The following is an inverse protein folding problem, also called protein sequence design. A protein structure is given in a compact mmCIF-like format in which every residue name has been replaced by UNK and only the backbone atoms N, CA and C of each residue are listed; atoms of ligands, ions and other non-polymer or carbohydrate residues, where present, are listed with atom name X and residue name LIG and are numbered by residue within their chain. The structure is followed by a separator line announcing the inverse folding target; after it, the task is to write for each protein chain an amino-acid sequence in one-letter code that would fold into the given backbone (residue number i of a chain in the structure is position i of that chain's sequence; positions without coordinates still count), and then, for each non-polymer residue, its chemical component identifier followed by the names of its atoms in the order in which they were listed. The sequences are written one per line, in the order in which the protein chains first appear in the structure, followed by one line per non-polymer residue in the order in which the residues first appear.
data_IF_054116287424
#
_entry.id   IF_054116287424
#
_cell.length_a   1.000
_cell.length_b   1.000
_cell.length_c   1.000
_cell.angle_alpha   90.00
_cell.angle_beta   90.00
_cell.angle_gamma   90.00
#
_symmetry.space_group_name_H-M   'P 1'
#
loop_
_entity.id
_entity.type
_entity.pdbx_description
1 polymer ?
#
# COMPACT_ATOMS: atom_id res chain seq x y z
N UNK A 1 -31.19 -15.87 30.38
CA UNK A 1 -30.99 -16.49 29.08
C UNK A 1 -29.25 -16.21 28.60
N UNK A 2 -28.06 -17.01 28.29
CA UNK A 2 -26.72 -16.90 27.88
C UNK A 2 -27.02 -15.77 26.87
N UNK A 3 -26.30 -15.23 26.34
CA UNK A 3 -25.67 -14.58 24.78
C UNK A 3 -25.05 -16.05 24.12
N UNK A 4 -25.41 -15.91 22.38
CA UNK A 4 -25.08 -16.31 21.74
C UNK A 4 -23.47 -16.42 21.66
N UNK A 5 -22.70 -17.72 21.78
CA UNK A 5 -21.34 -17.72 21.52
C UNK A 5 -20.47 -17.05 20.15
N UNK A 6 -20.08 -16.31 20.00
CA UNK A 6 -19.44 -15.58 18.62
C UNK A 6 -18.65 -16.30 17.83
N UNK A 7 -19.48 -16.53 16.38
CA UNK A 7 -18.36 -17.51 15.85
C UNK A 7 -17.13 -16.83 15.10
N UNK A 8 -16.48 -16.10 15.82
CA UNK A 8 -15.66 -15.72 15.49
C UNK A 8 -14.31 -16.37 14.53
N UNK A 9 -14.02 -18.14 14.64
CA UNK A 9 -12.83 -18.74 14.40
C UNK A 9 -13.13 -19.27 13.20
N UNK A 10 -14.33 -19.34 12.51
CA UNK A 10 -14.12 -19.58 11.35
C UNK A 10 -14.51 -19.02 10.14
N UNK A 11 -14.44 -17.58 9.86
CA UNK A 11 -14.25 -16.51 8.86
C UNK A 11 -12.99 -16.43 8.33
N UNK A 12 -11.68 -16.46 10.06
CA UNK A 12 -10.58 -16.11 9.51
C UNK A 12 -9.74 -17.01 8.41
N UNK A 13 -10.04 -18.70 8.44
CA UNK A 13 -9.43 -19.62 8.06
C UNK A 13 -10.09 -19.67 6.52
N UNK A 14 -11.20 -19.42 6.59
CA UNK A 14 -11.86 -19.33 4.83
C UNK A 14 -11.47 -18.62 4.39
N UNK A 15 -11.18 -16.58 4.74
CA UNK A 15 -10.65 -16.23 4.12
C UNK A 15 -9.28 -16.45 3.80
N UNK A 16 -8.55 -17.35 4.40
CA UNK A 16 -7.51 -17.28 3.90
C UNK A 16 -6.96 -18.42 2.94
N UNK A 17 -8.12 -19.38 3.02
CA UNK A 17 -8.51 -20.38 1.51
C UNK A 17 -8.32 -19.68 0.37
N UNK A 18 -9.29 -18.45 0.20
CA UNK A 18 -9.93 -18.24 -1.08
C UNK A 18 -8.29 -16.72 -1.54
N UNK A 19 -7.53 -16.69 -0.49
CA UNK A 19 -6.20 -15.54 -0.71
C UNK A 19 -5.44 -16.31 -1.24
N UNK A 20 -5.34 -17.90 -1.05
CA UNK A 20 -4.78 -18.38 -1.59
C UNK A 20 -4.84 -18.75 -3.27
N UNK A 21 -6.02 -18.67 -3.51
CA UNK A 21 -6.33 -19.23 -4.49
C UNK A 21 -6.15 -18.00 -5.72
N UNK A 22 -6.04 -17.03 -5.66
CA UNK A 22 -5.66 -16.28 -6.45
C UNK A 22 -4.14 -16.08 -7.43
N UNK A 23 -3.18 -16.15 -5.88
CA UNK A 23 -1.81 -16.78 -5.69
C UNK A 23 -1.38 -18.16 -6.69
N UNK A 24 -2.53 -18.97 -6.33
CA UNK A 24 -2.16 -20.24 -7.04
C UNK A 24 -2.20 -20.32 -8.57
N UNK A 25 -3.63 -19.26 -8.37
CA UNK A 25 -4.14 -19.38 -10.40
C UNK A 25 -2.90 -18.34 -11.20
N UNK A 26 -2.37 -17.18 -10.15
CA UNK A 26 -1.11 -16.85 -10.46
C UNK A 26 0.04 -17.67 -11.13
N UNK A 27 0.68 -18.46 -10.10
CA UNK A 27 1.66 -19.25 -10.12
C UNK A 27 1.17 -20.55 -10.98
N UNK A 28 0.17 -20.97 -11.95
CA UNK A 28 -0.36 -21.86 -12.57
C UNK A 28 -0.31 -21.09 -14.17
N UNK A 29 -0.69 -19.80 -14.45
CA UNK A 29 -1.11 -19.19 -15.47
C UNK A 29 -0.25 -17.91 -16.04
N UNK A 30 1.08 -17.59 -15.12
CA UNK A 30 1.73 -16.22 -15.38
C UNK A 30 2.13 -16.72 -16.55
N UNK A 31 1.94 -16.32 -17.46
CA UNK A 31 2.97 -16.01 -19.03
C UNK A 31 3.74 -14.79 -19.16
N UNK A 32 3.20 -13.94 -18.36
CA UNK A 32 4.40 -12.40 -18.45
C UNK A 32 5.07 -12.19 -17.03
N UNK A 33 5.60 -11.21 -16.91
CA UNK A 33 6.97 -10.67 -15.70
C UNK A 33 8.18 -10.69 -15.98
N UNK A 34 8.69 -9.81 -15.26
CA UNK A 34 9.75 -9.85 -15.72
C UNK A 34 11.30 -10.45 -14.05
N UNK A 35 12.27 -10.16 -14.46
CA UNK A 35 13.30 -10.09 -13.09
C UNK A 35 14.21 -9.12 -13.56
N UNK A 36 14.10 -8.50 -12.07
CA UNK A 36 15.15 -7.36 -11.82
C UNK A 36 16.42 -7.40 -10.92
N UNK A 37 17.35 -7.79 -11.12
CA UNK A 37 18.66 -8.00 -10.18
C UNK A 37 19.29 -6.68 -10.35
N UNK A 38 19.79 -6.21 -9.07
CA UNK A 38 20.57 -5.63 -8.99
C UNK A 38 22.08 -5.86 -7.98
N UNK A 39 23.13 -5.63 -9.10
CA UNK A 39 24.02 -6.40 -8.45
C UNK A 39 24.68 -5.56 -7.02
N UNK A 40 25.66 -6.52 -6.80
CA UNK A 40 26.59 -6.17 -5.57
C UNK A 40 27.11 -4.82 -5.21
N UNK A 41 26.61 -4.08 -4.67
CA UNK A 41 27.74 -2.53 -4.50
C UNK A 41 27.28 -1.38 -5.11
N UNK A 42 25.90 -2.34 -6.11
CA UNK A 42 25.54 -1.16 -7.24
C UNK A 42 24.37 -0.24 -6.52
N UNK A 43 24.67 0.99 -6.80
CA UNK A 43 23.79 2.10 -6.24
C UNK A 43 23.42 2.75 -7.62
N UNK A 44 21.43 2.59 -7.90
CA UNK A 44 20.64 3.66 -8.60
C UNK A 44 20.75 4.82 -8.31
N UNK A 45 21.73 5.66 -8.94
CA UNK A 45 21.46 7.39 -8.67
C UNK A 45 19.69 7.58 -9.45
N UNK A 46 19.12 7.20 -10.13
CA UNK A 46 17.97 7.80 -10.66
C UNK A 46 16.63 6.83 -10.20
N UNK A 47 15.55 6.89 -10.19
CA UNK A 47 14.96 5.61 -10.30
C UNK A 47 14.57 5.47 -11.51
N UNK A 48 14.21 3.92 -11.50
CA UNK A 48 14.12 3.02 -12.66
C UNK A 48 12.21 2.82 -12.42
N UNK A 49 12.02 3.18 -13.57
CA UNK A 49 10.57 3.14 -14.17
C UNK A 49 9.48 2.56 -15.08
N UNK A 50 9.10 1.71 -14.44
CA UNK A 50 8.38 0.30 -14.70
C UNK A 50 6.92 0.99 -15.16
N UNK A 51 6.60 1.26 -16.98
CA UNK A 51 5.35 0.78 -17.10
C UNK A 51 4.21 -0.06 -17.13
N UNK A 52 3.53 0.33 -16.68
CA UNK A 52 2.50 -0.91 -17.22
C UNK A 52 1.03 -0.23 -17.60
N UNK A 53 1.46 -0.79 -19.25
CA UNK A 53 0.78 -0.06 -20.46
C UNK A 53 -0.56 -1.16 -20.39
N UNK A 54 -1.86 -0.36 -20.28
CA UNK A 54 -3.29 -1.16 -20.73
C UNK A 54 -3.85 -0.47 -21.66
N UNK A 55 -3.88 -1.08 -22.64
CA UNK A 55 -4.89 -0.89 -23.91
C UNK A 55 -6.02 -1.04 -24.37
N UNK A 56 -6.64 -0.57 -24.72
CA UNK A 56 -7.93 -0.50 -24.77
C UNK A 56 -8.82 -1.70 -25.32
N UNK A 57 -7.98 -2.90 -25.43
CA UNK A 57 -8.77 -3.76 -26.26
C UNK A 57 -8.87 -4.88 -25.07
N UNK A 58 -9.20 -4.92 -24.18
CA UNK A 58 -8.97 -5.86 -23.23
C UNK A 58 -10.22 -6.72 -22.64
N UNK A 59 -11.50 -6.62 -23.38
CA UNK A 59 -12.69 -7.05 -22.54
C UNK A 59 -12.68 -8.27 -22.24
N UNK A 60 -13.04 -8.67 -21.13
CA UNK A 60 -13.47 -9.68 -20.29
C UNK A 60 -12.08 -10.82 -20.39
N UNK A 61 -10.94 -9.97 -20.46
CA UNK A 61 -9.60 -10.65 -20.03
C UNK A 61 -9.13 -10.85 -18.57
N UNK A 62 -8.52 -11.72 -18.39
CA UNK A 62 -7.64 -12.06 -16.68
C UNK A 62 -5.88 -12.10 -17.70
N UNK A 63 -5.03 -11.15 -16.70
CA UNK A 63 -3.64 -11.20 -17.03
C UNK A 63 -3.09 -11.39 -15.78
N UNK A 64 -2.47 -12.27 -16.22
CA UNK A 64 -1.13 -13.01 -14.69
C UNK A 64 0.15 -12.43 -14.84
N UNK A 65 0.47 -12.06 -14.13
CA UNK A 65 2.12 -11.92 -14.24
C UNK A 65 2.97 -12.08 -12.84
N UNK A 66 4.12 -12.22 -13.06
CA UNK A 66 4.87 -12.93 -12.18
C UNK A 66 6.16 -11.68 -12.13
N UNK A 67 6.54 -11.08 -11.20
CA UNK A 67 7.77 -10.25 -11.21
C UNK A 67 8.74 -10.79 -10.10
N UNK A 68 9.51 -10.60 -10.26
CA UNK A 68 11.28 -10.99 -9.29
C UNK A 68 11.96 -10.00 -9.30
N UNK A 69 12.42 -9.20 -8.29
CA UNK A 69 13.05 -8.38 -8.18
C UNK A 69 14.52 -8.61 -6.70
N UNK A 70 15.17 -8.94 -7.09
CA UNK A 70 16.70 -9.37 -6.25
C UNK A 70 17.54 -7.97 -5.66
N UNK A 71 17.48 -7.08 -5.24
CA UNK A 71 18.73 -6.57 -4.43
C UNK A 71 20.32 -7.24 -3.70
N UNK A 72 21.18 -7.44 -4.46
CA UNK A 72 21.96 -8.10 -3.78
C UNK A 72 22.64 -6.82 -2.79
N UNK A 73 23.72 -7.53 -1.90
CA UNK A 73 24.53 -7.26 -1.00
C UNK A 73 24.78 -5.52 -1.07
N UNK A 74 24.53 -4.69 -0.14
CA UNK A 74 24.81 -2.98 -0.25
C UNK A 74 24.56 -2.45 -2.15
N UNK A 75 23.08 -3.34 -2.17
CA UNK A 75 22.51 -1.92 -3.35
C UNK A 75 21.46 -1.26 -2.90
N UNK A 76 21.71 -0.32 -3.41
CA UNK A 76 20.36 0.49 -3.74
C UNK A 76 19.13 0.79 -5.40
N UNK A 77 18.16 0.98 -4.86
CA UNK A 77 17.13 1.27 -5.38
C UNK A 77 15.85 1.97 -5.36
N UNK A 78 16.07 2.71 -6.34
CA UNK A 78 14.22 3.67 -6.40
C UNK A 78 13.89 3.02 -7.58
N UNK A 79 12.71 2.08 -7.15
CA UNK A 79 11.77 1.50 -8.16
C UNK A 79 9.86 2.17 -8.23
N UNK A 80 9.55 3.02 -9.64
CA UNK A 80 8.60 3.43 -9.60
C UNK A 80 7.65 2.56 -11.06
N UNK A 81 6.76 1.36 -10.29
CA UNK A 81 5.57 1.26 -11.29
C UNK A 81 4.28 2.14 -11.04
N UNK A 82 4.32 2.34 -12.44
CA UNK A 82 3.41 2.98 -12.94
C UNK A 82 2.23 2.55 -13.76
N UNK A 83 1.15 2.80 -13.15
CA UNK A 83 -0.04 2.01 -14.34
C UNK A 83 -0.41 2.62 -15.15
N UNK A 84 -0.73 2.62 -16.53
CA UNK A 84 -1.26 3.76 -17.28
C UNK A 84 -2.18 2.67 -18.17
N UNK A 85 -3.28 3.25 -17.79
CA UNK A 85 -4.42 2.45 -18.07
C UNK A 85 -5.62 2.99 -19.10
N UNK A 86 -5.47 2.74 -20.37
CA UNK A 86 -6.68 3.45 -21.42
C UNK A 86 -7.66 2.27 -21.75
N UNK A 87 -7.92 1.21 -21.18
CA UNK A 87 -9.01 0.40 -21.52
C UNK A 87 -10.28 0.91 -20.36
N UNK A 88 -11.35 1.12 -21.53
CA UNK A 88 -12.40 1.26 -20.66
C UNK A 88 -13.19 -0.16 -20.06
N UNK A 89 -13.22 -1.06 -20.88
CA UNK A 89 -13.53 -2.41 -20.54
C UNK A 89 -13.24 -2.91 -19.22
N UNK A 90 -14.10 -3.75 -18.94
CA UNK A 90 -13.85 -5.09 -17.75
C UNK A 90 -13.17 -6.14 -18.37
N UNK A 91 -11.95 -5.78 -17.32
CA UNK A 91 -10.71 -6.79 -16.89
C UNK A 91 -10.22 -7.44 -15.69
N UNK A 92 -8.94 -7.92 -15.89
CA UNK A 92 -8.38 -8.22 -14.18
C UNK A 92 -6.77 -8.51 -14.27
N UNK A 93 -6.56 -7.65 -14.16
CA UNK A 93 -5.09 -7.87 -13.46
C UNK A 93 -5.08 -8.84 -12.33
N UNK A 94 -3.67 -9.86 -12.15
CA UNK A 94 -3.99 -10.60 -11.28
C UNK A 94 -2.28 -10.46 -11.15
N UNK A 95 -1.41 -9.98 -10.36
CA UNK A 95 -0.12 -9.63 -10.32
C UNK A 95 0.49 -10.12 -9.43
N UNK A 96 1.34 -11.03 -9.14
CA UNK A 96 2.25 -11.72 -7.91
C UNK A 96 3.71 -10.88 -8.50
N UNK A 97 4.58 -10.25 -6.99
CA UNK A 97 5.93 -9.32 -6.80
C UNK A 97 6.33 -10.29 -5.59
N UNK A 98 7.73 -11.19 -6.12
CA UNK A 98 8.58 -11.27 -5.34
C UNK A 98 9.75 -10.57 -5.07
N UNK A 99 10.21 -9.78 -3.80
CA UNK A 99 10.89 -9.09 -3.65
C UNK A 99 12.19 -9.81 -2.32
N UNK A 100 13.60 -9.76 -2.69
CA UNK A 100 14.74 -10.10 -1.82
C UNK A 100 15.79 -8.90 -1.72
N UNK A 101 15.43 -8.49 -0.71
CA UNK A 101 16.55 -7.20 -0.29
C UNK A 101 17.54 -8.13 0.71
N UNK A 102 18.71 -8.06 0.25
CA UNK A 102 19.70 -9.08 0.68
C UNK A 102 20.74 -7.84 2.33
N UNK A 103 21.64 -8.41 2.98
CA UNK A 103 22.36 -7.60 3.63
C UNK A 103 22.81 -6.21 3.05
N UNK A 104 22.24 -4.78 3.65
CA UNK A 104 22.77 -3.81 3.43
C UNK A 104 22.22 -2.89 2.56
N UNK A 105 21.46 -3.72 1.51
CA UNK A 105 20.25 -3.05 0.46
C UNK A 105 19.31 -2.27 0.96
N UNK A 106 18.62 -1.18 0.06
CA UNK A 106 17.85 -0.47 -0.12
C UNK A 106 16.91 -0.66 -0.95
N UNK A 107 15.68 -0.88 -0.97
CA UNK A 107 14.83 -0.89 -1.99
C UNK A 107 13.97 0.04 -1.67
N UNK A 108 13.49 1.28 -2.38
CA UNK A 108 11.99 2.04 -2.65
C UNK A 108 11.35 1.89 -3.36
N UNK A 109 9.94 1.08 -2.96
CA UNK A 109 9.14 0.90 -4.42
C UNK A 109 7.87 2.04 -4.21
N UNK A 110 7.62 2.11 -5.08
CA UNK A 110 6.62 3.21 -5.69
C UNK A 110 5.58 2.96 -6.43
N UNK A 111 4.81 2.55 -6.07
CA UNK A 111 3.31 2.20 -6.83
C UNK A 111 2.45 3.60 -6.93
N UNK A 112 2.18 3.93 -8.69
CA UNK A 112 0.96 4.62 -8.86
C UNK A 112 0.41 3.84 -9.48
N UNK A 113 -1.27 4.23 -9.17
CA UNK A 113 -2.30 4.11 -9.80
C UNK A 113 -3.31 5.46 -9.95
N UNK A 114 -3.30 5.49 -11.16
CA UNK A 114 -4.65 7.11 -11.41
C UNK A 114 -5.35 6.27 -12.42
N UNK A 115 -5.92 5.43 -12.49
CA UNK A 115 -6.59 4.82 -13.56
C UNK A 115 -7.93 5.25 -13.49
N UNK A 116 -8.54 5.83 -14.21
CA UNK A 116 -10.01 5.79 -14.47
C UNK A 116 -10.76 4.88 -15.54
N UNK A 117 -10.77 3.35 -14.71
CA UNK A 117 -11.27 2.54 -15.53
C UNK A 117 -12.32 1.43 -14.66
N UNK A 118 -12.89 0.99 -15.69
CA UNK A 118 -13.61 -0.44 -14.90
C UNK A 118 -12.60 -1.98 -14.24
N UNK A 119 -11.71 -1.76 -14.61
CA UNK A 119 -10.74 -2.71 -13.96
C UNK A 119 -10.66 -3.10 -12.77
N UNK A 120 -10.55 -4.68 -12.70
CA UNK A 120 -10.48 -5.02 -11.25
C UNK A 120 -8.67 -5.21 -10.84
N UNK A 121 -7.93 -5.16 -9.74
CA UNK A 121 -6.48 -5.14 -9.96
C UNK A 121 -6.57 -6.19 -8.55
N UNK A 122 -5.68 -7.31 -8.37
CA UNK A 122 -4.84 -7.92 -7.52
C UNK A 122 -3.53 -7.89 -7.48
N UNK A 123 -2.70 -7.24 -6.70
CA UNK A 123 -1.33 -7.53 -6.77
C UNK A 123 -1.27 -8.07 -5.10
N UNK A 124 -0.43 -9.11 -5.17
CA UNK A 124 0.56 -9.62 -3.80
C UNK A 124 1.81 -9.78 -4.14
N UNK A 125 2.60 -8.40 -3.13
CA UNK A 125 3.74 -8.44 -2.69
C UNK A 125 4.36 -9.44 -1.83
N UNK A 126 5.43 -10.22 -1.58
CA UNK A 126 5.93 -10.64 -0.83
C UNK A 126 7.61 -10.15 -0.62
N UNK A 127 8.27 -9.57 0.41
CA UNK A 127 9.41 -9.23 0.25
C UNK A 127 9.70 -9.90 1.67
N UNK A 128 11.17 -10.67 0.98
CA UNK A 128 12.09 -11.09 2.25
C UNK A 128 13.22 -10.39 2.25
N UNK A 129 13.81 -9.98 3.42
CA UNK A 129 14.68 -8.58 3.96
C UNK A 129 15.84 -9.80 4.79
N UNK A 130 16.94 -9.20 4.97
CA UNK A 130 17.78 -9.72 5.75
C UNK A 130 18.52 -8.72 6.29
N UNK A 131 19.83 -8.62 6.92
CA UNK A 131 20.70 -7.80 7.90
C UNK A 131 20.55 -6.95 7.72
N UNK A 132 19.76 -5.32 8.13
CA UNK A 132 20.15 -3.97 8.11
C UNK A 132 19.68 -3.29 6.93
N UNK A 133 19.21 -4.82 5.98
CA UNK A 133 18.27 -4.20 4.74
C UNK A 133 16.89 -3.15 5.52
N UNK A 134 16.93 -2.29 4.23
CA UNK A 134 15.41 -1.65 4.64
C UNK A 134 14.29 -1.52 3.02
N UNK A 135 13.09 -2.02 3.30
CA UNK A 135 12.30 -1.74 2.08
C UNK A 135 11.35 -0.50 2.66
N UNK A 136 11.27 0.07 1.68
CA UNK A 136 10.36 1.21 1.31
C UNK A 136 9.23 1.23 0.57
N UNK A 137 8.07 1.09 0.96
CA UNK A 137 6.98 0.89 -0.11
C UNK A 137 5.88 2.14 -0.14
N UNK A 138 6.31 2.39 -1.31
CA UNK A 138 5.02 4.08 -1.12
C UNK A 138 3.58 3.51 -2.27
N UNK A 139 2.59 3.76 -1.93
CA UNK A 139 1.53 3.40 -2.44
C UNK A 139 0.60 4.85 -3.19
N UNK A 140 0.83 5.32 -3.71
CA UNK A 140 -0.43 6.54 -4.66
C UNK A 140 -1.70 5.97 -5.31
N UNK A 141 -2.57 5.48 -4.99
CA UNK A 141 -3.91 5.09 -5.88
C UNK A 141 -5.44 5.67 -5.68
N UNK A 142 -5.65 6.00 -6.84
CA UNK A 142 -7.13 6.43 -7.42
C UNK A 142 -7.73 5.78 -8.65
N UNK A 143 -9.26 5.64 -8.87
CA UNK A 143 -9.63 5.09 -10.02
C UNK A 143 -9.46 3.28 -9.56
N UNK A 144 -9.92 2.68 -10.64
CA UNK A 144 -10.47 1.36 -10.64
C UNK A 144 -11.82 0.98 -10.29
N UNK A 145 -12.78 0.22 -10.29
CA UNK A 145 -13.69 -0.40 -9.89
C UNK A 145 -13.07 -1.35 -8.56
N UNK A 146 -12.52 -2.09 -8.51
CA UNK A 146 -11.47 -2.42 -7.64
C UNK A 146 -10.06 -2.93 -7.84
N UNK A 147 -9.69 -2.35 -6.59
CA UNK A 147 -7.97 -2.85 -6.29
C UNK A 147 -7.71 -3.21 -5.24
N UNK A 148 -7.02 -4.09 -4.75
CA UNK A 148 -6.41 -5.15 -4.02
C UNK A 148 -5.22 -4.96 -4.06
N UNK A 149 -4.52 -4.50 -3.16
CA UNK A 149 -2.90 -4.18 -2.75
C UNK A 149 -3.11 -5.45 -1.35
N UNK A 150 -2.00 -6.69 -1.46
CA UNK A 150 -2.01 -7.75 -0.69
C UNK A 150 -0.41 -8.12 -0.02
N UNK A 151 0.08 -7.44 0.75
CA UNK A 151 1.83 -7.30 1.18
C UNK A 151 2.21 -7.87 2.58
N UNK A 152 3.17 -8.90 1.83
CA UNK A 152 3.40 -9.52 3.42
C UNK A 152 4.96 -8.82 3.19
N UNK A 153 5.23 -8.86 4.53
CA UNK A 153 7.15 -8.08 4.80
C UNK A 153 7.44 -9.08 5.83
N UNK A 154 8.59 -10.28 5.28
CA UNK A 154 9.47 -10.74 6.04
C UNK A 154 10.68 -10.33 6.67
N UNK A 155 10.87 -9.37 7.53
CA UNK A 155 11.81 -9.07 8.74
C UNK A 155 12.75 -10.56 9.23
N UNK A 156 13.57 -11.03 8.46
CA UNK A 156 14.04 -11.78 8.70
C UNK A 156 15.46 -12.26 9.16
N UNK A 157 16.19 -10.90 9.11
CA UNK A 157 17.18 -10.94 10.17
C UNK A 157 17.34 -9.89 10.68
N UNK A 158 18.67 -9.49 11.67
CA UNK A 158 18.51 -8.43 12.87
C UNK A 158 18.68 -6.64 12.22
N UNK A 159 18.17 -6.12 12.56
CA UNK A 159 18.01 -4.82 12.16
C UNK A 159 17.54 -4.58 10.28
N UNK A 160 16.60 -5.06 10.29
CA UNK A 160 15.93 -5.07 9.12
C UNK A 160 14.52 -4.14 9.33
N UNK A 161 14.29 -3.08 8.25
CA UNK A 161 13.56 -2.16 8.53
C UNK A 161 12.39 -2.23 7.41
N UNK A 162 11.30 -1.92 7.57
CA UNK A 162 10.38 -1.70 6.29
C UNK A 162 9.09 -0.24 6.99
N UNK A 163 8.98 0.41 5.60
CA UNK A 163 7.74 1.04 5.69
C UNK A 163 6.80 0.75 4.88
N UNK A 164 5.38 0.88 5.15
CA UNK A 164 4.47 1.04 4.07
C UNK A 164 4.08 2.36 4.60
N UNK A 165 3.29 3.16 2.89
CA UNK A 165 2.86 4.48 3.51
C UNK A 165 2.19 4.22 2.14
N UNK A 166 0.74 4.98 2.37
CA UNK A 166 -0.55 4.85 1.27
C UNK A 166 -1.58 6.07 1.86
N UNK A 167 -1.83 6.66 0.12
CA UNK A 167 -2.50 7.72 -0.04
C UNK A 167 -3.23 7.47 -1.20
N UNK A 168 -4.84 6.95 -0.59
CA UNK A 168 -6.10 6.66 -1.32
C UNK A 168 -6.77 7.70 -1.11
N UNK A 169 -7.34 8.24 -2.86
CA UNK A 169 -8.30 9.01 -2.88
C UNK A 169 -9.35 8.41 -3.74
N UNK A 170 -10.30 7.74 -3.29
CA UNK A 170 -11.66 7.20 -3.66
C UNK A 170 -12.70 8.30 -4.41
N UNK A 171 -13.44 7.93 -5.03
CA UNK A 171 -14.14 8.32 -6.04
C UNK A 171 -15.71 7.73 -6.27
N UNK A 172 -16.72 8.44 -6.60
CA UNK A 172 -17.52 7.23 -7.51
C UNK A 172 -18.16 5.81 -6.67
N UNK A 173 -17.66 4.56 -7.44
CA UNK A 173 -18.06 3.59 -6.44
C UNK A 173 -16.91 3.02 -6.31
N UNK A 174 -15.31 3.65 -6.39
CA UNK A 174 -14.58 2.87 -6.09
C UNK A 174 -14.04 2.00 -5.05
N UNK A 175 -13.82 0.69 -5.41
CA UNK A 175 -13.76 -0.03 -4.00
C UNK A 175 -11.70 -0.38 -3.99
N UNK A 176 -11.15 -0.18 -2.77
CA UNK A 176 -9.91 -0.43 -2.91
C UNK A 176 -9.84 -1.07 -1.29
N UNK A 177 -8.41 -1.87 -1.28
CA UNK A 177 -8.13 -2.50 0.36
C UNK A 177 -7.11 -2.85 -0.09
N UNK A 178 -6.46 -2.58 0.91
CA UNK A 178 -4.82 -2.68 1.47
C UNK A 178 -4.69 -3.93 3.07
N UNK A 179 -4.05 -4.52 2.01
CA UNK A 179 -3.52 -5.72 3.22
C UNK A 179 -2.31 -5.59 3.63
N UNK A 180 -1.91 -5.84 4.69
CA UNK A 180 -0.28 -5.76 5.09
C UNK A 180 -0.61 -6.69 6.55
N UNK A 181 0.86 -7.69 6.04
CA UNK A 181 1.08 -8.34 6.97
C UNK A 181 2.50 -8.26 7.15
N UNK A 182 3.36 -7.93 8.04
CA UNK A 182 4.96 -7.49 8.55
C UNK A 182 4.88 -8.49 9.76
N UNK A 183 5.52 -9.47 9.47
CA UNK A 183 6.55 -10.82 10.36
C UNK A 183 8.04 -10.86 11.11
N UNK A 184 7.96 -9.90 12.26
CA UNK A 184 9.31 -9.51 13.22
C UNK A 184 9.75 -11.46 13.17
N UNK A 185 10.80 -11.76 12.63
CA UNK A 185 11.25 -12.79 12.80
C UNK A 185 12.70 -12.81 13.31
N UNK A 186 13.45 -11.57 13.58
CA UNK A 186 14.10 -11.59 14.18
C UNK A 186 14.23 -10.59 14.71
N UNK A 187 15.45 -10.29 15.38
CA UNK A 187 15.56 -9.21 17.03
C UNK A 187 15.70 -7.54 16.35
N UNK A 188 15.47 -6.62 17.00
CA UNK A 188 16.14 -5.49 16.63
C UNK A 188 15.56 -4.56 15.54
N UNK A 189 14.51 -5.51 14.89
CA UNK A 189 13.58 -5.49 13.47
C UNK A 189 12.74 -3.84 13.67
N UNK A 190 12.58 -3.08 12.91
CA UNK A 190 11.55 -1.92 12.88
C UNK A 190 10.77 -1.90 11.61
N UNK A 191 9.14 -1.66 11.83
CA UNK A 191 8.07 -1.23 10.85
C UNK A 191 7.35 -0.09 10.91
N UNK A 192 6.99 0.38 10.21
CA UNK A 192 6.32 1.42 10.22
C UNK A 192 5.11 1.49 8.88
N UNK A 193 3.85 2.05 9.27
CA UNK A 193 2.42 2.01 8.76
C UNK A 193 1.51 3.15 8.91
N UNK A 194 1.87 3.88 7.74
CA UNK A 194 0.55 4.63 7.51
C UNK A 194 -0.09 4.42 6.54
N UNK A 195 -1.34 4.53 6.87
CA UNK A 195 -2.42 4.35 5.65
C UNK A 195 -3.27 5.44 5.56
N UNK A 196 -2.99 6.66 4.75
CA UNK A 196 -4.35 7.34 4.79
C UNK A 196 -5.48 7.19 3.41
N UNK A 197 -6.42 7.39 3.55
CA UNK A 197 -7.93 7.01 2.85
C UNK A 197 -8.52 8.56 2.94
N UNK A 198 -9.28 9.00 1.47
CA UNK A 198 -10.11 9.99 1.37
C UNK A 198 -11.09 9.39 0.57
N UNK A 199 -12.00 9.66 1.12
CA UNK A 199 -13.63 9.02 0.68
C UNK A 199 -14.47 9.40 0.11
N UNK A 200 -15.00 9.98 -1.23
CA UNK A 200 -16.39 10.40 -1.56
C UNK A 200 -17.12 9.54 -1.70
N UNK A 201 -18.56 9.97 -2.33
CA UNK A 201 -19.82 9.27 -3.04
C UNK A 201 -20.01 7.98 -2.41
N UNK A 202 -20.15 6.60 -3.18
CA UNK A 202 -20.07 5.52 -2.52
C UNK A 202 -18.91 4.84 -2.63
N UNK A 203 -17.69 5.24 -2.38
CA UNK A 203 -16.39 4.77 -2.40
C UNK A 203 -16.22 3.66 -1.21
N UNK A 204 -15.39 2.72 -1.33
CA UNK A 204 -15.12 1.82 0.23
C UNK A 204 -13.57 2.13 0.38
N UNK A 205 -13.13 2.30 1.13
CA UNK A 205 -11.91 1.64 1.36
C UNK A 205 -11.22 0.72 2.86
N UNK A 206 -10.82 -0.28 2.51
CA UNK A 206 -10.62 -1.41 3.57
C UNK A 206 -9.45 -1.24 3.55
N UNK A 207 -8.64 -1.32 5.21
CA UNK A 207 -7.79 -1.74 5.65
C UNK A 207 -7.60 -2.65 6.62
N UNK A 208 -6.28 -3.84 6.36
CA UNK A 208 -6.33 -4.90 7.10
C UNK A 208 -4.98 -5.40 7.35
N UNK A 209 -4.65 -4.49 8.69
CA UNK A 209 -2.98 -4.38 9.05
C UNK A 209 -2.58 -6.28 10.13
N UNK A 210 -1.67 -6.53 9.89
CA UNK A 210 -1.28 -7.65 10.77
C UNK A 210 0.64 -7.42 11.37
N UNK A 211 0.60 -7.36 12.82
CA UNK A 211 2.21 -7.20 12.53
C UNK A 211 1.99 -8.71 13.42
N UNK A 212 3.61 -9.23 13.54
CA UNK A 212 3.31 -10.77 13.84
C UNK A 212 4.79 -10.38 14.27
N UNK A 213 4.63 -11.05 15.76
CA UNK A 213 6.38 -10.62 16.54
C UNK A 213 6.44 -12.13 16.92
N UNK A 214 7.76 -12.72 16.79
CA UNK A 214 8.21 -14.76 16.97
C UNK A 214 8.78 -13.78 18.13
N UNK A 215 8.93 -14.83 18.97
CA UNK A 215 9.70 -14.81 20.77
C UNK A 215 11.05 -14.33 21.15
N UNK A 216 11.55 -15.19 19.29
CA UNK A 216 12.94 -14.45 19.38
C UNK A 216 12.91 -12.92 18.92
N UNK A 217 12.29 -12.25 18.32
CA UNK A 217 12.54 -11.05 17.85
C UNK A 217 12.07 -9.76 18.96
N UNK A 218 13.19 -10.10 19.78
CA UNK A 218 13.11 -9.10 20.96
C UNK A 218 13.98 -7.98 20.27
N UNK A 219 13.25 -6.37 21.51
CA UNK A 219 13.68 -4.61 20.82
C UNK A 219 12.94 -4.46 19.11
N UNK A 220 11.65 -5.46 18.99
CA UNK A 220 10.78 -4.89 17.90
C UNK A 220 10.61 -3.65 18.13
N UNK A 221 10.35 -2.33 17.34
CA UNK A 221 9.59 -1.32 17.12
C UNK A 221 8.61 -1.65 15.68
N UNK A 222 7.88 -1.69 16.24
CA UNK A 222 6.09 -1.80 15.32
C UNK A 222 5.23 -0.83 15.60
N UNK A 223 4.70 0.11 14.34
CA UNK A 223 3.83 1.03 14.36
C UNK A 223 2.68 0.74 13.08
N UNK A 224 1.52 0.45 13.41
CA UNK A 224 0.36 0.93 12.40
C UNK A 224 -0.05 2.02 12.45
N UNK A 225 -0.74 3.03 11.48
CA UNK A 225 -1.34 3.92 11.57
C UNK A 225 -2.29 4.05 10.40
N UNK A 226 -3.62 3.62 10.48
CA UNK A 226 -4.81 4.03 9.49
C UNK A 226 -5.79 5.52 9.79
N UNK A 227 -5.77 6.27 8.77
CA UNK A 227 -6.91 7.45 9.24
C UNK A 227 -7.53 7.36 7.72
N UNK A 228 -8.51 7.93 7.85
CA UNK A 228 -9.52 7.86 6.82
C UNK A 228 -10.34 9.42 7.14
N UNK A 229 -10.35 10.15 5.71
CA UNK A 229 -11.71 11.53 5.51
C UNK A 229 -12.36 10.93 5.13
N UNK A 230 -13.35 10.78 5.74
CA UNK A 230 -14.98 10.39 5.25
C UNK A 230 -15.56 11.74 4.76
N UNK A 231 -15.96 11.82 3.44
CA UNK A 231 -16.26 13.24 2.86
C UNK A 231 -17.70 13.54 2.58
N UNK A 232 -18.98 12.02 3.04
CA UNK A 232 -20.25 12.18 2.79
C UNK A 232 -20.66 10.85 3.27
N UNK A 233 -21.74 10.12 3.66
CA UNK A 233 -22.48 9.29 4.51
C UNK A 233 -22.58 8.11 3.80
N UNK A 234 -22.22 7.99 2.83
CA UNK A 234 -22.64 7.06 1.84
C UNK A 234 -20.95 6.37 1.35
N UNK A 235 -19.97 7.46 1.73
CA UNK A 235 -18.63 6.06 1.90
C UNK A 235 -18.65 5.78 3.06
N UNK A 236 -17.81 4.56 2.96
CA UNK A 236 -17.38 3.31 4.52
C UNK A 236 -16.15 3.47 3.96
N UNK A 237 -15.46 3.54 5.48
CA UNK A 237 -13.91 2.75 5.80
C UNK A 237 -14.14 2.34 6.92
N UNK A 238 -13.55 0.80 6.17
CA UNK A 238 -13.13 -0.31 7.25
C UNK A 238 -11.45 -0.80 7.95
N UNK A 239 -11.40 -0.58 8.90
CA UNK A 239 -10.17 -0.91 9.24
C UNK A 239 -9.85 -2.26 10.38
N UNK A 240 -9.24 -2.89 10.04
CA UNK A 240 -9.02 -4.08 10.97
C UNK A 240 -7.52 -3.91 11.54
N UNK A 241 -7.03 -3.43 12.26
CA UNK A 241 -5.33 -3.48 12.92
C UNK A 241 -5.22 -4.93 13.55
N UNK A 242 -4.00 -5.84 13.80
CA UNK A 242 -4.35 -6.86 14.72
C UNK A 242 -2.52 -6.80 14.84
N UNK A 243 -2.54 -7.06 16.47
CA UNK A 243 -1.21 -7.67 16.80
C UNK A 243 -0.85 -8.44 17.44
N UNK A 244 0.08 -9.36 16.73
CA UNK A 244 -0.20 -11.19 17.31
C UNK A 244 1.64 -11.05 18.26
N UNK A 245 1.68 -10.86 19.50
CA UNK A 245 2.97 -10.50 19.60
C UNK A 245 3.23 -11.75 20.54
N UNK A 246 4.93 -12.39 20.73
CA UNK A 246 5.01 -13.23 21.61
C UNK A 246 6.50 -13.03 22.40
N UNK A 247 7.09 -11.65 21.61
CA UNK A 247 8.16 -11.52 21.98
C UNK A 247 8.24 -10.27 23.58
N UNK A 248 8.91 -10.30 24.87
CA UNK A 248 8.54 -9.39 25.92
C UNK A 248 8.90 -7.80 25.90
N UNK A 249 9.89 -7.80 25.22
CA UNK A 249 10.37 -6.76 24.97
C UNK A 249 11.01 -5.69 23.67
N UNK A 250 9.31 -5.30 24.15
CA UNK A 250 8.77 -4.71 22.43
C UNK A 250 8.44 -3.50 22.15
N UNK A 251 8.31 -2.28 21.11
CA UNK A 251 7.40 -1.07 21.58
C UNK A 251 6.47 -1.83 20.29
N UNK A 252 5.28 -2.13 20.42
CA UNK A 252 4.34 -2.29 19.69
C UNK A 252 3.16 -1.56 19.64
N UNK A 253 2.53 -0.62 18.46
CA UNK A 253 1.32 0.00 18.89
C UNK A 253 0.47 -0.21 17.39
N UNK A 254 -0.81 0.00 17.25
CA UNK A 254 -1.91 0.40 16.60
C UNK A 254 -2.38 1.51 16.43
N UNK A 255 -3.03 2.62 15.67
CA UNK A 255 -4.00 3.74 16.28
C UNK A 255 -4.88 3.44 14.23
N UNK A 256 -6.29 3.61 14.57
CA UNK A 256 -7.20 3.86 13.62
C UNK A 256 -8.26 5.02 13.93
N UNK A 257 -8.33 5.78 12.75
CA UNK A 257 -9.27 7.15 12.92
C UNK A 257 -9.98 7.19 11.92
N UNK A 258 -11.64 7.34 11.91
CA UNK A 258 -11.98 8.29 10.75
C UNK A 258 -12.63 9.29 11.30
N UNK A 259 -12.57 10.59 10.52
CA UNK A 259 -12.92 11.42 10.93
C UNK A 259 -13.89 12.52 9.31
N UNK A 260 -14.47 13.66 9.58
CA UNK A 260 -14.79 14.43 8.67
C UNK A 260 -13.54 15.91 8.37
N UNK A 261 -13.83 16.42 7.33
CA UNK A 261 -12.76 17.42 7.39
C UNK A 261 -12.97 18.43 8.41
N UNK A 262 -12.04 19.09 9.23
CA UNK A 262 -11.89 20.14 10.25
C UNK A 262 -12.43 21.33 9.78
N UNK A 263 -14.14 21.46 9.77
CA UNK A 263 -14.68 22.44 9.51
C UNK A 263 -13.96 23.97 9.90
N UNK A 264 -13.11 24.21 11.14
CA UNK A 264 -12.15 25.26 11.44
C UNK A 264 -11.30 25.74 10.70
N UNK A 265 -10.76 24.38 10.18
CA UNK A 265 -9.52 24.98 8.95
C UNK A 265 -10.33 25.38 8.14
N UNK A 266 -10.96 24.61 7.40
CA UNK A 266 -12.03 24.78 6.29
C UNK A 266 -12.77 26.51 6.18
N UNK A 267 -13.15 26.55 7.79
CA UNK A 267 -13.74 28.04 7.45
C UNK A 267 -12.44 28.88 7.48
N UNK A 268 -11.20 28.66 8.06
CA UNK A 268 -10.32 29.81 8.15
C UNK A 268 -9.81 29.86 6.90
N UNK A 269 -9.37 28.99 6.00
CA UNK A 269 -9.46 29.05 4.83
C UNK A 269 -10.00 29.95 3.73
N UNK A 270 -11.31 30.09 3.89
CA UNK A 270 -12.61 30.55 3.09
C UNK A 270 -12.29 32.12 3.80
N UNK A 271 -11.65 32.31 5.43
CA UNK A 271 -11.96 33.77 5.85
C UNK A 271 -10.72 34.13 5.19
N UNK A 272 -9.98 33.36 4.57
CA UNK A 272 -8.79 34.13 3.71
C UNK A 272 -9.11 34.68 2.29
N UNK A 273 -10.18 34.05 1.88
CA UNK A 273 -10.66 34.49 0.11
C UNK A 273 -10.10 33.10 -0.52
N UNK A 274 -9.75 31.85 -0.06
CA UNK A 274 -9.85 31.03 -1.15
C UNK A 274 -11.36 30.57 -0.94
N UNK A 275 -11.20 29.96 -2.29
CA UNK A 275 -12.72 29.58 -2.62
C UNK A 275 -13.07 28.00 -1.94
N UNK A 276 -14.31 27.76 -1.39
CA UNK A 276 -14.65 26.50 -0.84
C UNK A 276 -13.83 25.33 -1.37
N UNK A 277 -14.21 25.27 -2.86
CA UNK A 277 -14.02 23.80 -3.04
C UNK A 277 -12.15 23.75 -3.49
N UNK A 278 -11.42 24.77 -4.07
CA UNK A 278 -9.92 24.83 -3.70
C UNK A 278 -9.46 24.49 -1.90
N UNK A 279 -10.27 25.13 -0.88
CA UNK A 279 -10.05 25.23 0.08
C UNK A 279 -10.14 23.28 0.89
N UNK A 280 -11.13 22.65 0.38
CA UNK A 280 -11.62 21.14 0.21
C UNK A 280 -10.08 20.34 -0.53
N UNK A 281 -9.61 21.16 -1.25
CA UNK A 281 -8.42 20.39 -1.79
C UNK A 281 -7.40 20.40 -1.70
N UNK A 282 -6.97 21.79 -1.33
CA UNK A 282 -6.15 21.66 -0.20
C UNK A 282 -5.43 21.43 1.22
N UNK A 283 -6.99 20.97 1.67
CA UNK A 283 -6.62 19.79 3.31
C UNK A 283 -7.11 18.50 2.71
N UNK A 284 -7.23 18.28 1.95
CA UNK A 284 -7.29 16.74 1.59
C UNK A 284 -5.28 16.50 0.65
N UNK A 285 -5.01 17.33 0.18
CA UNK A 285 -3.54 17.32 -0.65
C UNK A 285 -2.58 17.37 1.00
N UNK A 286 -3.27 18.43 2.01
CA UNK A 286 -2.10 18.39 3.01
C UNK A 286 -2.57 16.89 3.60
N UNK A 287 -3.71 15.93 3.74
CA UNK A 287 -4.01 15.19 4.71
C UNK A 287 -3.14 14.15 3.98
N UNK A 288 -3.15 13.58 2.68
CA UNK A 288 -2.74 12.52 2.09
C UNK A 288 -1.37 12.98 1.73
N UNK A 289 -0.66 13.65 1.21
CA UNK A 289 0.88 14.50 1.14
C UNK A 289 1.81 13.78 2.24
N UNK A 290 0.60 14.10 3.97
CA UNK A 290 1.64 13.28 5.01
C UNK A 290 2.19 11.76 4.82
N UNK A 291 1.95 11.02 3.88
CA UNK A 291 2.38 9.88 3.60
C UNK A 291 3.68 10.15 2.94
N UNK A 292 3.96 11.40 1.93
CA UNK A 292 5.36 11.45 1.64
C UNK A 292 6.39 12.45 2.46
N UNK A 293 6.09 12.24 3.33
CA UNK A 293 6.93 13.07 4.36
C UNK A 293 8.11 12.54 4.76
N UNK A 294 8.64 11.45 4.70
CA UNK A 294 9.91 10.66 5.26
C UNK A 294 10.81 10.51 3.87
N UNK A 295 10.01 10.23 2.85
CA UNK A 295 10.64 10.25 1.28
C UNK A 295 11.60 11.31 1.27
N UNK A 296 13.17 11.03 1.24
CA UNK A 296 13.96 11.48 1.62
C UNK A 296 14.52 12.22 -0.01
N UNK A 297 13.99 11.50 -1.15
CA UNK A 297 15.02 12.16 -2.61
C UNK A 297 13.83 13.27 -3.12
N UNK A 298 13.77 14.85 -2.87
CA UNK A 298 13.13 15.76 -2.98
C UNK A 298 12.82 15.81 -4.81
N UNK A 299 13.35 15.28 -5.71
CA UNK A 299 13.01 15.25 -6.68
C UNK A 299 11.60 14.34 -6.91
N UNK A 300 11.72 13.05 -6.24
CA UNK A 300 10.78 12.12 -6.06
C UNK A 300 9.41 12.64 -5.53
N UNK A 301 9.44 13.04 -4.52
CA UNK A 301 8.54 13.57 -3.67
C UNK A 301 8.00 14.61 -4.33
N UNK A 302 8.43 15.33 -5.18
CA UNK A 302 7.90 16.70 -5.56
C UNK A 302 7.34 15.51 -6.77
N UNK A 303 7.74 14.82 -7.46
CA UNK A 303 6.95 13.69 -8.86
C UNK A 303 5.67 13.28 -7.62
N UNK A 304 5.61 13.15 -6.85
CA UNK A 304 4.85 12.15 -5.86
C UNK A 304 3.72 13.18 -5.82
N UNK A 305 3.95 14.16 -5.29
CA UNK A 305 2.99 15.25 -4.83
C UNK A 305 2.04 15.97 -5.90
N UNK A 306 2.64 16.30 -7.31
CA UNK A 306 2.09 16.40 -8.28
C UNK A 306 1.17 15.55 -8.79
N UNK A 307 1.60 13.81 -8.58
CA UNK A 307 0.87 13.25 -8.95
C UNK A 307 -0.70 13.05 -8.26
N UNK A 308 -0.14 13.05 -7.04
CA UNK A 308 -1.34 13.11 -5.69
C UNK A 308 -2.37 14.60 -6.10
N UNK A 309 -1.68 15.58 -6.49
CA UNK A 309 -2.60 16.91 -6.74
C UNK A 309 -3.41 16.51 -8.21
N UNK A 310 -2.86 15.54 -9.08
CA UNK A 310 -3.71 15.06 -10.27
C UNK A 310 -4.50 13.96 -10.17
N UNK A 311 -4.58 13.20 -8.48
CA UNK A 311 -5.77 12.24 -8.86
C UNK A 311 -6.41 13.35 -7.71
N UNK A 312 -6.51 14.46 -7.10
CA UNK A 312 -7.38 15.23 -6.53
C UNK A 312 -8.00 16.34 -6.99
N UNK A 313 -7.63 16.51 -8.23
CA UNK A 313 -7.84 17.33 -9.14
C UNK A 313 -9.17 16.66 -10.15
N UNK A 314 -8.99 15.45 -10.41
CA UNK A 314 -9.62 14.64 -11.04
C UNK A 314 -8.77 14.53 -12.66
N UNK A 315 -7.75 14.86 -12.80
CA UNK A 315 -7.07 15.12 -13.97
C UNK A 315 -6.05 13.32 -14.21
#
# INVERSE_FOLDING_TARGET
RRPPRSTQGVSSAASDVYKRQLNLLNNALAMGGFTLEVSKNYKLNKPLIVYNYFSSNLKETIINNKNSIILNDNSELTLINYIDNKSKDNFMVNSMENIEIRRDALLKNIFINNSKSAGYFYKYIKSDLEKNSVFENYILSSGLKFNKLDIEINLNQEYAKSTVFSALNLLESEHQEIKTRINHNSQNCQSYQKIKNVLSDQSKGVYQGKIFVKKIAQKTDAYQLSKALILNDDAEFDAKPELEIYADDVKCSHGSTSGSIDLDSLHYLKSRGIPEKEAYKMLISGFLGETLEKLSEENVKLFLLKKLEGQINGN
#
